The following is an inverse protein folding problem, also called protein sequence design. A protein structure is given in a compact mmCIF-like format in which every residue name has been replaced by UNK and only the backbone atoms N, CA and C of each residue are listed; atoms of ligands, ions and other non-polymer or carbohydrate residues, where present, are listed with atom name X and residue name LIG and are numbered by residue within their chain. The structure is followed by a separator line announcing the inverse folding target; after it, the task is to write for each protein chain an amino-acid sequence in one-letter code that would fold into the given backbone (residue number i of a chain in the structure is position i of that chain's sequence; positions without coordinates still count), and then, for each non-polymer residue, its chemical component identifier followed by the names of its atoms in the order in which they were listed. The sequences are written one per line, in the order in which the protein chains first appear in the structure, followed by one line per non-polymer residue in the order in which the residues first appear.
data_IF_016235684668
#
_entry.id   IF_016235684668
#
_cell.length_a   1.000
_cell.length_b   1.000
_cell.length_c   1.000
_cell.angle_alpha   90.00
_cell.angle_beta   90.00
_cell.angle_gamma   90.00
#
_symmetry.space_group_name_H-M   'P 1'
#
loop_
_entity.id
_entity.type
_entity.pdbx_description
1 polymer ?
#
# COMPACT_ATOMS: atom_id res chain seq x y z
N UNK A 1 -14.35 13.52 7.29
CA UNK A 1 -13.68 11.93 6.40
C UNK A 1 -12.17 12.60 5.93
N UNK A 2 -11.16 11.84 7.05
CA UNK A 2 -10.42 12.18 6.85
C UNK A 2 -8.86 11.06 5.71
N UNK A 3 -8.64 10.52 4.97
CA UNK A 3 -7.95 9.61 4.15
C UNK A 3 -6.38 10.35 4.54
N UNK A 4 -5.42 8.98 5.21
CA UNK A 4 -3.90 9.36 4.97
C UNK A 4 -3.38 8.88 3.66
N UNK A 5 -2.73 9.99 2.96
CA UNK A 5 -2.49 9.67 1.53
C UNK A 5 -1.17 10.01 1.92
N UNK A 6 -0.36 9.42 1.17
CA UNK A 6 1.35 9.33 1.36
C UNK A 6 1.87 9.40 -0.92
N UNK A 7 2.69 10.19 -0.64
CA UNK A 7 3.50 9.90 -2.03
C UNK A 7 5.00 9.59 -1.99
N UNK A 8 5.58 8.62 -2.23
CA UNK A 8 7.17 8.75 -2.66
C UNK A 8 7.66 8.64 -4.16
N UNK A 9 8.46 9.28 -4.35
CA UNK A 9 9.03 9.27 -5.94
C UNK A 9 10.60 8.86 -5.40
N UNK A 10 10.58 7.85 -6.07
CA UNK A 10 11.91 7.66 -6.19
C UNK A 10 12.55 7.38 -7.08
N UNK A 11 13.88 8.03 -7.91
CA UNK A 11 14.85 8.64 -8.65
C UNK A 11 16.05 7.52 -8.78
N UNK A 12 16.16 6.67 -8.94
CA UNK A 12 17.55 5.93 -9.40
C UNK A 12 17.70 5.57 -10.30
N UNK A 13 19.35 5.91 -10.76
CA UNK A 13 19.50 4.80 -12.03
C UNK A 13 18.89 4.82 -13.77
N UNK A 14 18.06 6.33 -13.47
CA UNK A 14 17.50 6.33 -15.06
C UNK A 14 16.18 5.55 -14.86
N UNK A 15 15.52 5.11 -13.76
CA UNK A 15 14.03 4.51 -13.13
C UNK A 15 13.72 5.67 -12.65
N UNK A 16 12.14 6.01 -12.80
CA UNK A 16 11.41 7.14 -11.83
C UNK A 16 10.29 6.11 -11.03
N UNK A 17 10.11 5.49 -10.11
CA UNK A 17 9.11 5.08 -8.78
C UNK A 17 8.47 5.95 -8.28
N UNK A 18 7.12 5.32 -8.83
CA UNK A 18 6.51 6.77 -8.08
C UNK A 18 5.51 5.48 -7.18
N UNK A 19 5.38 5.54 -5.59
CA UNK A 19 4.36 5.07 -5.26
C UNK A 19 3.04 6.09 -4.22
N UNK A 20 2.19 5.85 -4.26
CA UNK A 20 1.14 6.61 -3.87
C UNK A 20 0.59 5.38 -2.93
N UNK A 21 0.59 6.14 -1.64
CA UNK A 21 -0.06 4.92 -0.62
C UNK A 21 -1.50 6.09 0.01
N UNK A 22 -2.79 5.09 -0.18
CA UNK A 22 -3.60 5.52 0.70
C UNK A 22 -4.27 4.99 1.71
N UNK A 23 -3.93 4.89 3.07
CA UNK A 23 -4.84 4.47 4.17
C UNK A 23 -5.82 5.03 4.94
N UNK A 24 -6.97 3.97 5.17
CA UNK A 24 -8.39 4.34 5.69
C UNK A 24 -8.59 2.83 6.70
N UNK A 25 -8.54 3.82 8.14
CA UNK A 25 -8.92 3.18 9.25
C UNK A 25 -10.52 3.08 9.28
N UNK A 26 -11.34 3.28 8.46
CA UNK A 26 -12.90 3.46 8.17
C UNK A 26 -13.27 2.13 7.55
N UNK A 27 -13.43 1.09 7.90
CA UNK A 27 -13.69 -0.49 6.91
C UNK A 27 -15.05 -0.14 7.48
N UNK A 28 -15.28 0.01 7.61
CA UNK A 28 -17.24 -0.35 7.71
C UNK A 28 -17.94 -0.69 6.65
N UNK A 29 -17.79 0.15 5.59
CA UNK A 29 -17.93 0.08 3.97
C UNK A 29 -17.86 -1.44 3.93
N UNK A 30 -16.89 -1.97 4.33
CA UNK A 30 -16.18 -3.38 3.65
C UNK A 30 -16.71 -4.60 4.25
N UNK A 31 -17.70 -4.75 3.46
CA UNK A 31 -18.84 -6.31 4.08
C UNK A 31 -17.58 -7.34 4.06
N UNK A 32 -16.46 -7.56 3.54
CA UNK A 32 -15.55 -9.07 3.72
C UNK A 32 -14.71 -9.05 5.01
N UNK A 33 -14.84 -7.62 5.89
CA UNK A 33 -13.93 -7.43 6.82
C UNK A 33 -14.01 -8.44 8.09
N UNK A 34 -15.45 -9.07 8.47
CA UNK A 34 -15.74 -10.31 9.27
C UNK A 34 -14.95 -11.60 8.80
N UNK A 35 -14.37 -11.48 7.78
CA UNK A 35 -12.93 -12.65 7.50
C UNK A 35 -12.38 -12.09 7.85
N UNK A 36 -11.48 -11.26 8.22
CA UNK A 36 -10.46 -10.59 8.16
C UNK A 36 -10.55 -10.21 9.98
N UNK A 37 -9.96 -11.15 10.81
CA UNK A 37 -10.40 -11.12 12.23
C UNK A 37 -9.15 -10.08 12.59
N UNK A 38 -9.54 -9.11 13.45
CA UNK A 38 -8.82 -7.92 14.01
C UNK A 38 -8.14 -6.79 12.86
N UNK A 39 -8.62 -6.75 11.66
CA UNK A 39 -8.70 -5.80 10.82
C UNK A 39 -8.82 -4.56 11.20
N UNK A 40 -7.78 -3.35 11.56
CA UNK A 40 -8.50 -1.90 12.07
C UNK A 40 -8.10 -0.93 11.03
N UNK A 41 -7.63 -1.69 9.40
CA UNK A 41 -7.16 -0.38 8.78
C UNK A 41 -6.95 -0.87 7.94
N UNK A 42 -7.37 -0.57 6.40
CA UNK A 42 -7.10 -0.92 4.82
C UNK A 42 -6.10 0.53 4.21
N UNK A 43 -5.09 -0.05 3.31
CA UNK A 43 -3.77 0.65 2.75
C UNK A 43 -4.59 0.23 1.17
N UNK A 44 -4.18 0.84 0.24
CA UNK A 44 -4.01 0.90 -1.02
C UNK A 44 -3.08 1.65 -1.71
N UNK A 45 -1.74 0.69 -1.89
CA UNK A 45 -0.50 0.87 -2.86
C UNK A 45 -0.76 1.05 -4.46
N UNK A 46 -0.85 2.06 -4.65
CA UNK A 46 -1.04 2.11 -6.25
C UNK A 46 1.03 2.82 -6.47
N UNK A 47 1.67 1.74 -7.61
CA UNK A 47 2.88 1.31 -7.83
C UNK A 47 3.25 1.96 -9.62
N UNK A 48 3.46 3.13 -9.97
CA UNK A 48 4.33 3.45 -11.40
C UNK A 48 5.42 3.15 -11.08
N UNK A 49 6.01 2.69 -12.52
CA UNK A 49 7.76 2.68 -12.67
C UNK A 49 7.68 3.21 -14.00
N UNK A 50 8.63 4.22 -14.20
CA UNK A 50 8.97 4.59 -15.22
C UNK A 50 10.82 4.52 -15.80
N UNK A 51 10.76 3.96 -16.93
CA UNK A 51 11.88 3.22 -17.44
C UNK A 51 12.29 3.72 -18.89
N UNK A 52 12.97 5.06 -19.01
CA UNK A 52 13.18 5.37 -20.61
C UNK A 52 11.74 5.52 -21.41
N UNK A 53 11.27 6.24 -20.71
CA UNK A 53 9.95 7.27 -21.13
C UNK A 53 9.05 6.07 -21.35
N UNK A 54 8.90 4.82 -20.98
CA UNK A 54 7.98 3.68 -20.67
C UNK A 54 7.36 3.98 -19.16
N UNK A 55 6.35 4.21 -19.34
CA UNK A 55 5.42 4.51 -17.71
C UNK A 55 4.63 2.68 -17.90
N UNK A 56 4.90 2.05 -16.69
CA UNK A 56 4.10 0.92 -16.32
C UNK A 56 3.42 1.04 -14.75
N UNK A 57 2.33 1.00 -15.44
CA UNK A 57 1.36 0.67 -13.86
C UNK A 57 1.17 -0.66 -13.37
N UNK A 58 1.33 -0.91 -11.55
CA UNK A 58 1.25 -1.99 -11.42
C UNK A 58 -0.12 -2.25 -10.68
N UNK A 59 -0.44 -3.06 -10.52
CA UNK A 59 -1.96 -3.05 -9.97
C UNK A 59 -1.98 -2.51 -8.68
N UNK A 60 -3.03 -1.85 -8.10
CA UNK A 60 -3.17 -1.27 -6.81
C UNK A 60 -3.35 -2.30 -5.75
N UNK A 61 -2.78 -2.50 -5.02
CA UNK A 61 -2.72 -3.53 -3.91
C UNK A 61 -3.42 -3.14 -2.71
N UNK A 62 -4.22 -3.98 -2.09
CA UNK A 62 -4.71 -3.73 -0.68
C UNK A 62 -3.91 -4.68 0.50
N UNK A 63 -3.64 -3.49 1.19
CA UNK A 63 -3.05 -4.21 2.33
C UNK A 63 -3.69 -3.98 3.75
N UNK A 64 -3.87 -5.58 4.53
CA UNK A 64 -4.13 -5.37 5.41
C UNK A 64 -2.87 -4.97 6.65
N UNK A 65 -3.74 -4.11 7.44
CA UNK A 65 -2.89 -3.21 8.81
C UNK A 65 -3.19 -3.91 9.80
N UNK A 66 -2.67 -5.19 10.87
CA UNK A 66 -2.86 -5.60 12.22
C UNK A 66 -2.81 -4.52 13.23
N UNK A 67 -3.25 -4.73 14.14
CA UNK A 67 -4.13 -4.33 15.08
C UNK A 67 -2.58 -3.98 16.14
N UNK A 68 -1.61 -4.34 15.81
CA UNK A 68 -0.12 -4.11 16.52
C UNK A 68 0.86 -3.68 15.58
N UNK A 69 0.95 -1.85 16.21
CA UNK A 69 1.62 -0.78 15.90
C UNK A 69 2.82 -1.50 14.66
N UNK A 70 2.70 -1.59 13.68
CA UNK A 70 3.50 -1.49 12.76
C UNK A 70 4.40 -0.03 12.67
N UNK A 71 5.58 -0.12 13.86
CA UNK A 71 6.85 0.58 13.31
C UNK A 71 6.94 0.77 11.89
N UNK A 72 6.86 1.37 10.76
CA UNK A 72 7.77 1.64 9.59
C UNK A 72 9.28 1.77 10.26
N UNK A 73 9.54 0.62 10.91
CA UNK A 73 11.25 0.85 11.11
C UNK A 73 11.55 -0.32 9.57
N UNK A 74 12.49 0.82 8.84
CA UNK A 74 13.50 0.70 7.31
C UNK A 74 14.05 -0.28 8.12
N UNK A 75 13.67 -1.78 7.68
CA UNK A 75 14.39 -2.86 7.16
C UNK A 75 13.79 -4.11 6.29
N UNK A 76 14.30 -4.50 5.47
CA UNK A 76 13.57 -4.86 4.66
C UNK A 76 13.09 -6.09 4.75
N UNK A 77 12.34 -7.12 4.31
CA UNK A 77 12.26 -8.59 4.27
C UNK A 77 11.18 -9.55 4.64
N UNK A 78 10.54 -10.11 3.33
CA UNK A 78 9.09 -10.91 3.18
C UNK A 78 8.06 -10.05 4.16
N UNK A 79 7.36 -9.69 2.87
CA UNK A 79 5.97 -9.38 2.85
C UNK A 79 4.84 -10.82 2.56
N UNK A 80 4.36 -11.64 3.51
CA UNK A 80 3.53 -12.38 3.27
C UNK A 80 2.19 -12.05 2.35
N UNK A 81 2.32 -12.53 1.50
CA UNK A 81 1.56 -12.08 0.45
C UNK A 81 0.00 -12.68 0.41
N UNK A 82 -0.99 -12.30 0.85
CA UNK A 82 -2.38 -12.66 0.90
C UNK A 82 -2.71 -12.00 -0.47
N UNK A 83 -2.49 -12.27 -1.90
CA UNK A 83 -3.38 -11.77 -3.27
C UNK A 83 -4.50 -12.32 -3.27
N UNK A 84 -5.61 -11.32 -3.08
CA UNK A 84 -6.83 -11.55 -3.68
C UNK A 84 -6.90 -12.02 -5.27
#
# INVERSE_FOLDING_TARGET
MKLNCWEEVDKGHGRIETRHCIASDRIDWLEQKAQWAGLRSVAMIDETRESGGKKQCGPAVLYQQPATRCRADRKGGSRTLNSF
#
